data_IF_917947988578
#
_entry.id   IF_917947988578
#
_cell.length_a   1.000
_cell.length_b   1.000
_cell.length_c   1.000
_cell.angle_alpha   90.00
_cell.angle_beta   90.00
_cell.angle_gamma   90.00
#
_symmetry.space_group_name_H-M   'P 1'
#
loop_
_entity.id
_entity.type
_entity.pdbx_description
1 polymer ?
#
# COMPACT_ATOMS: atom_id res chain seq x y z
N UNK A 1 -33.99 -15.73 -2.62
CA UNK A 1 -34.77 -16.48 -3.55
C UNK A 1 -35.81 -15.70 -4.14
N UNK A 2 -35.92 -14.39 -3.42
CA UNK A 2 -36.73 -13.22 -4.36
C UNK A 2 -36.29 -12.56 -5.30
N UNK A 3 -34.93 -12.38 -5.22
CA UNK A 3 -33.83 -12.00 -6.56
C UNK A 3 -33.14 -13.16 -7.48
N UNK A 4 -33.99 -14.95 -7.24
CA UNK A 4 -33.37 -15.30 -7.85
C UNK A 4 -33.14 -15.02 -9.85
N UNK A 5 -32.15 -15.55 -10.28
CA UNK A 5 -31.89 -14.75 -11.30
C UNK A 5 -32.88 -13.07 -12.37
N UNK A 6 -32.78 -12.64 -11.17
CA UNK A 6 -33.31 -11.13 -11.35
C UNK A 6 -32.12 -10.01 -11.09
N UNK A 7 -32.02 -9.31 -11.66
CA UNK A 7 -31.26 -7.84 -11.08
C UNK A 7 -31.48 -7.68 -9.39
N UNK A 8 -30.48 -7.13 -8.76
CA UNK A 8 -31.10 -6.40 -6.56
C UNK A 8 -30.72 -5.14 -6.65
N UNK A 9 -31.15 -4.09 -6.41
CA UNK A 9 -30.29 -3.08 -5.95
C UNK A 9 -30.17 -3.01 -4.58
N UNK A 10 -28.98 -2.03 -4.39
CA UNK A 10 -28.48 -1.99 -2.93
C UNK A 10 -29.13 -1.92 -1.71
N UNK A 11 -30.25 -0.85 -2.42
CA UNK A 11 -31.76 -1.35 -1.22
C UNK A 11 -32.14 -2.61 -0.58
N UNK A 12 -32.61 -3.51 -1.70
CA UNK A 12 -32.73 -4.74 -1.34
C UNK A 12 -31.89 -5.53 -0.54
N UNK A 13 -30.66 -5.29 -1.10
CA UNK A 13 -29.02 -5.99 -0.02
C UNK A 13 -29.62 -5.21 1.44
N UNK A 14 -29.63 -4.19 1.42
CA UNK A 14 -29.60 -3.35 2.61
C UNK A 14 -31.08 -4.11 3.72
N UNK A 15 -32.36 -3.96 2.82
CA UNK A 15 -33.58 -4.41 3.30
C UNK A 15 -33.42 -6.28 3.76
N UNK A 16 -32.48 -6.77 3.00
CA UNK A 16 -32.48 -8.14 3.49
C UNK A 16 -31.41 -8.50 4.55
N UNK A 17 -30.75 -7.78 4.54
CA UNK A 17 -29.20 -7.33 5.81
C UNK A 17 -30.17 -6.99 7.22
N UNK A 18 -30.62 -5.93 6.80
CA UNK A 18 -31.89 -5.48 7.51
C UNK A 18 -32.70 -6.17 8.47
N UNK A 19 -33.26 -6.86 7.79
CA UNK A 19 -34.33 -7.77 8.63
C UNK A 19 -33.52 -8.63 9.21
N UNK A 20 -32.40 -9.67 8.49
CA UNK A 20 -31.55 -11.00 9.34
C UNK A 20 -31.05 -10.29 10.72
N UNK A 21 -30.82 -8.69 10.64
CA UNK A 21 -30.21 -8.33 11.97
C UNK A 21 -31.30 -7.76 12.98
N UNK A 22 -32.71 -7.73 12.46
CA UNK A 22 -33.52 -6.91 13.59
C UNK A 22 -33.68 -5.51 13.53
N UNK A 23 -32.40 -5.12 13.08
CA UNK A 23 -32.33 -3.14 12.06
C UNK A 23 -32.73 -2.55 10.93
N UNK A 24 -33.04 -1.53 11.19
CA UNK A 24 -33.10 -0.05 10.08
C UNK A 24 -31.56 -0.41 9.75
N UNK A 25 -31.79 -0.15 8.63
CA UNK A 25 -29.80 0.03 7.94
C UNK A 25 -30.18 1.03 7.00
N UNK A 26 -31.32 1.89 6.69
CA UNK A 26 -31.70 3.34 5.95
C UNK A 26 -30.62 4.05 6.23
N UNK A 27 -29.96 4.57 7.22
CA UNK A 27 -29.10 5.99 7.58
C UNK A 27 -28.02 5.41 7.20
N UNK A 28 -27.34 3.76 7.72
CA UNK A 28 -26.01 3.52 7.05
C UNK A 28 -26.23 3.29 5.43
N UNK A 29 -27.14 2.72 4.83
CA UNK A 29 -27.28 3.05 3.32
C UNK A 29 -26.61 4.51 3.05
N UNK A 30 -27.68 5.98 3.56
CA UNK A 30 -27.62 7.11 3.13
C UNK A 30 -25.86 7.31 3.54
N UNK A 31 -25.28 7.02 4.69
CA UNK A 31 -24.20 7.38 5.37
C UNK A 31 -22.64 6.81 4.57
N UNK A 32 -23.20 5.65 4.26
CA UNK A 32 -21.66 4.66 3.32
C UNK A 32 -22.02 4.47 1.58
N UNK A 33 -23.59 4.48 1.34
CA UNK A 33 -23.53 4.03 -0.13
C UNK A 33 -23.84 6.05 -0.54
N UNK A 34 -24.85 6.59 -0.20
CA UNK A 34 -25.10 7.54 -1.15
C UNK A 34 -24.06 8.52 -0.88
N UNK A 35 -23.22 8.98 0.28
CA UNK A 35 -22.70 9.90 1.02
C UNK A 35 -21.62 10.05 -0.26
N UNK A 36 -20.87 10.72 -0.80
CA UNK A 36 -19.59 10.54 -1.60
C UNK A 36 -18.59 10.78 -0.92
N UNK A 37 -17.81 10.00 -1.17
CA UNK A 37 -16.08 10.10 -0.81
C UNK A 37 -16.16 8.99 0.86
N UNK A 38 -14.96 9.43 1.67
CA UNK A 38 -14.72 9.16 2.97
C UNK A 38 -14.23 9.74 3.70
N UNK A 39 -13.96 9.49 5.12
CA UNK A 39 -13.31 10.89 6.38
C UNK A 39 -11.83 9.64 5.84
N UNK A 40 -10.75 11.10 6.50
CA UNK A 40 -9.68 10.65 6.93
C UNK A 40 -9.66 10.47 8.29
N UNK A 41 -8.96 9.47 9.33
CA UNK A 41 -8.99 9.93 10.59
C UNK A 41 -7.64 9.41 11.04
N UNK A 42 -7.19 10.86 11.57
CA UNK A 42 -5.85 11.52 12.49
C UNK A 42 -6.36 10.75 13.79
N UNK A 43 -4.86 10.21 14.04
CA UNK A 43 -4.83 9.69 15.21
C UNK A 43 -4.12 10.92 16.08
N UNK A 44 -4.11 11.32 17.27
CA UNK A 44 -3.17 12.34 18.49
C UNK A 44 -2.89 11.66 19.49
N UNK A 45 -1.68 11.45 19.63
CA UNK A 45 -1.26 10.84 20.71
C UNK A 45 -0.51 11.66 21.65
N UNK A 46 -0.96 12.03 22.72
CA UNK A 46 0.07 12.49 23.89
C UNK A 46 0.61 12.12 24.95
N UNK A 47 1.65 11.79 25.48
CA UNK A 47 2.71 11.27 26.59
C UNK A 47 2.87 11.87 27.52
N UNK A 48 2.70 11.62 28.59
CA UNK A 48 3.03 12.35 29.76
C UNK A 48 3.91 11.40 30.12
N UNK A 49 5.26 11.60 30.88
CA UNK A 49 5.95 10.40 32.20
C UNK A 49 5.46 9.10 31.41
N UNK A 50 5.90 8.63 30.38
CA UNK A 50 5.87 7.37 29.92
C UNK A 50 4.33 6.94 30.07
N UNK A 51 3.50 7.35 29.82
CA UNK A 51 1.68 7.00 29.81
C UNK A 51 1.71 7.84 29.04
N UNK A 52 0.43 7.30 28.14
CA UNK A 52 -0.85 7.84 27.71
C UNK A 52 -1.46 9.13 28.61
N UNK A 53 -1.22 10.23 28.25
CA UNK A 53 -2.09 11.09 28.83
C UNK A 53 -3.69 11.56 27.91
N UNK A 54 -3.48 11.49 26.94
CA UNK A 54 -4.63 11.78 26.02
C UNK A 54 -4.32 10.84 24.66
N UNK A 55 -5.16 10.14 23.77
CA UNK A 55 -5.02 9.62 22.76
C UNK A 55 -6.91 9.87 22.00
N UNK A 56 -6.63 10.82 20.61
CA UNK A 56 -7.76 10.82 20.29
C UNK A 56 -7.75 10.96 18.54
N UNK A 57 -9.17 10.23 18.55
CA UNK A 57 -9.27 10.17 16.67
C UNK A 57 -10.11 11.31 16.42
N UNK A 58 -9.19 11.95 15.00
CA UNK A 58 -9.87 12.89 14.75
C UNK A 58 -10.79 12.91 13.11
N UNK A 59 -11.93 13.28 13.17
CA UNK A 59 -12.45 12.69 11.48
C UNK A 59 -12.48 13.70 10.68
N UNK A 60 -12.11 13.86 9.56
CA UNK A 60 -12.05 14.37 8.10
C UNK A 60 -12.71 14.58 6.90
N UNK A 61 -13.49 14.57 5.93
CA UNK A 61 -13.69 14.51 4.71
C UNK A 61 -12.17 14.77 4.24
N UNK A 62 -12.17 13.52 3.13
CA UNK A 62 -10.41 13.84 2.00
C UNK A 62 -11.17 14.40 1.02
N UNK A 63 -12.51 14.95 0.95
CA UNK A 63 -12.98 15.79 -0.35
C UNK A 63 -14.22 16.67 0.15
N UNK A 64 -13.62 17.86 -0.57
CA UNK A 64 -15.03 18.98 0.27
C UNK A 64 -16.31 18.30 -0.22
N UNK A 65 -16.52 17.88 -1.49
CA UNK A 65 -17.67 17.30 -1.78
C UNK A 65 -18.48 15.85 -0.93
N UNK A 66 -17.87 15.81 0.00
CA UNK A 66 -18.17 14.53 1.53
C UNK A 66 -19.00 14.87 1.63
N UNK A 67 -19.41 16.27 1.74
CA UNK A 67 -20.25 17.46 2.88
C UNK A 67 -19.95 17.10 4.27
N UNK A 68 -20.65 17.99 5.29
CA UNK A 68 -20.09 18.53 6.52
C UNK A 68 -20.57 16.67 7.57
N UNK A 69 -19.97 16.91 8.47
CA UNK A 69 -20.46 15.76 10.08
C UNK A 69 -19.48 14.84 9.79
N UNK A 70 -19.52 14.06 10.65
CA UNK A 70 -18.61 12.58 10.88
C UNK A 70 -18.98 10.94 10.37
N UNK A 71 -18.34 10.47 10.26
CA UNK A 71 -19.41 9.07 9.48
C UNK A 71 -18.82 8.50 10.73
N UNK A 72 -20.35 7.84 11.37
CA UNK A 72 -20.56 7.25 12.51
C UNK A 72 -19.81 5.30 11.90
N UNK A 73 -18.96 5.09 13.08
CA UNK A 73 -18.35 3.58 12.88
C UNK A 73 -17.60 3.31 13.78
N UNK A 74 -17.82 2.26 14.02
CA UNK A 74 -16.20 1.17 14.49
C UNK A 74 -15.57 1.19 14.45
N UNK A 75 -14.45 1.21 15.51
CA UNK A 75 -12.96 0.38 14.51
C UNK A 75 -12.18 0.28 16.09
N UNK A 76 -11.04 -0.45 15.87
CA UNK A 76 -10.18 -1.14 16.83
C UNK A 76 -8.76 -0.10 16.53
N UNK A 77 -8.43 0.27 17.97
CA UNK A 77 -7.07 0.87 18.09
C UNK A 77 -6.07 -0.38 18.43
N UNK A 78 -5.23 -0.11 17.84
CA UNK A 78 -4.04 -0.91 18.14
C UNK A 78 -2.72 0.10 19.14
N UNK A 79 -2.45 -0.01 20.13
CA UNK A 79 -1.44 -0.14 21.10
C UNK A 79 -0.11 -0.90 21.08
N UNK A 80 1.04 -0.69 20.00
CA UNK A 80 2.08 -1.62 20.16
C UNK A 80 3.22 -1.25 20.56
N UNK A 81 3.97 -2.57 21.02
CA UNK A 81 4.85 -2.01 22.55
C UNK A 81 6.10 -2.29 22.04
N UNK A 82 6.39 -4.10 21.05
CA UNK A 82 7.15 -4.32 20.79
C UNK A 82 8.31 -5.29 21.38
N UNK A 83 8.19 -5.20 22.61
CA UNK A 83 8.65 -6.45 24.01
C UNK A 83 7.73 -6.87 24.23
N UNK A 84 6.66 -6.61 23.99
CA UNK A 84 4.79 -7.25 24.97
C UNK A 84 3.85 -7.55 24.26
N UNK A 85 2.76 -8.11 23.98
CA UNK A 85 1.76 -8.26 23.34
C UNK A 85 1.46 -6.74 23.64
N UNK A 86 0.73 -6.85 22.35
CA UNK A 86 -0.17 -5.43 21.93
C UNK A 86 -1.36 -5.52 22.85
N UNK A 87 -2.07 -4.70 22.47
CA UNK A 87 -3.57 -4.08 23.25
C UNK A 87 -4.30 -3.88 22.51
N UNK A 88 -5.38 -3.95 22.08
CA UNK A 88 -6.62 -3.72 21.23
C UNK A 88 -7.89 -3.15 21.93
N UNK A 89 -8.22 -1.60 21.37
CA UNK A 89 -8.98 -0.85 22.29
C UNK A 89 -10.35 -0.55 21.14
N UNK A 90 -11.06 -1.36 21.34
CA UNK A 90 -12.62 -1.36 20.27
C UNK A 90 -13.27 0.68 21.11
N UNK A 91 -13.47 1.06 19.81
CA UNK A 91 -13.63 2.67 19.68
C UNK A 91 -14.87 2.65 19.16
N UNK A 92 -15.86 3.21 19.39
CA UNK A 92 -17.27 3.82 18.23
C UNK A 92 -16.86 5.40 18.45
N UNK A 93 -16.83 5.45 16.99
CA UNK A 93 -16.47 7.34 16.20
C UNK A 93 -18.04 7.59 16.09
N UNK A 94 -18.52 8.54 16.86
CA UNK A 94 -20.24 9.41 16.25
C UNK A 94 -19.59 10.56 16.32
N UNK A 95 -18.82 11.10 16.55
CA UNK A 95 -18.62 12.51 16.11
C UNK A 95 -16.99 12.78 15.51
N UNK A 96 -16.98 14.25 14.78
CA UNK A 96 -15.65 14.39 14.63
C UNK A 96 -14.21 14.27 15.07
N UNK A 97 -14.29 14.19 16.51
CA UNK A 97 -13.42 14.01 17.59
C UNK A 97 -13.67 12.84 18.13
N UNK A 98 -13.24 12.01 18.79
CA UNK A 98 -13.67 10.67 19.65
C UNK A 98 -12.16 10.75 20.53
N UNK A 99 -12.05 10.74 21.92
CA UNK A 99 -11.01 10.34 22.69
C UNK A 99 -11.42 9.11 23.69
N UNK A 100 -10.26 8.35 22.97
CA UNK A 100 -9.80 6.95 23.50
C UNK A 100 -9.60 6.72 24.61
N UNK A 101 -11.08 6.85 25.72
CA UNK A 101 -10.58 7.02 27.25
C UNK A 101 -10.15 5.58 27.74
N UNK A 102 -10.37 4.67 27.31
CA UNK A 102 -9.91 3.40 27.45
C UNK A 102 -8.23 3.25 27.43
N UNK A 103 -7.81 4.34 26.45
CA UNK A 103 -6.43 4.50 26.38
C UNK A 103 -5.46 5.30 27.41
N UNK A 104 -6.11 6.31 28.52
CA UNK A 104 -5.65 6.51 29.39
C UNK A 104 -5.29 6.11 30.22
N UNK A 105 -3.45 6.60 30.68
CA UNK A 105 -2.75 6.15 31.80
C UNK A 105 -2.35 4.98 31.83
N UNK A 106 -2.78 4.15 30.27
CA UNK A 106 -1.50 3.30 30.02
C UNK A 106 -0.39 3.43 29.75
N UNK A 107 0.60 2.43 29.44
CA UNK A 107 2.17 2.74 29.04
C UNK A 107 2.30 3.33 28.25
N UNK A 108 3.00 4.19 27.41
CA UNK A 108 3.47 5.00 26.43
C UNK A 108 3.51 3.35 25.31
N UNK A 109 2.71 3.69 24.01
CA UNK A 109 3.21 2.47 23.44
C UNK A 109 4.55 2.55 22.24
N UNK A 110 5.05 1.99 21.83
CA UNK A 110 6.26 2.13 20.43
C UNK A 110 5.18 2.92 19.54
N UNK A 111 3.85 2.19 18.39
CA UNK A 111 3.06 3.04 18.09
C UNK A 111 1.29 2.94 18.39
N UNK A 112 0.95 3.30 17.68
CA UNK A 112 -0.53 3.58 18.00
C UNK A 112 -1.32 3.45 16.17
N UNK A 113 -1.82 2.69 15.91
CA UNK A 113 -2.77 2.21 14.95
C UNK A 113 -3.89 2.35 15.04
N UNK A 114 -4.55 3.03 14.09
CA UNK A 114 -6.09 3.28 14.51
C UNK A 114 -7.34 2.61 14.01
N UNK A 115 -6.56 1.66 13.16
CA UNK A 115 -7.41 0.59 12.42
C UNK A 115 -7.43 -0.82 12.41
N UNK A 116 -6.88 -1.31 13.40
CA UNK A 116 -6.74 -2.59 13.62
C UNK A 116 -7.34 -3.37 13.35
N UNK A 117 -6.85 -4.71 12.28
CA UNK A 117 -8.36 -5.73 12.02
C UNK A 117 -9.33 -4.94 10.87
N UNK A 118 -8.60 -3.89 10.29
CA UNK A 118 -9.51 -3.18 8.85
C UNK A 118 -11.07 -2.94 9.51
N UNK A 119 -11.42 -2.66 10.20
CA UNK A 119 -12.60 -2.55 10.80
C UNK A 119 -13.43 -1.16 10.30
N UNK A 120 -12.35 -0.37 10.21
CA UNK A 120 -13.32 1.10 9.90
C UNK A 120 -12.91 1.18 8.22
N UNK A 121 -13.91 1.83 7.44
CA UNK A 121 -13.47 2.16 5.76
C UNK A 121 -13.11 4.15 5.97
N UNK A 122 -11.90 4.26 6.19
CA UNK A 122 -11.29 5.19 6.43
C UNK A 122 -9.76 5.65 6.12
N UNK A 123 -9.32 6.55 5.64
CA UNK A 123 -7.72 6.84 5.60
C UNK A 123 -7.23 6.91 6.86
N UNK A 124 -6.42 6.08 7.59
CA UNK A 124 -5.72 6.19 8.76
C UNK A 124 -4.52 6.77 8.58
N UNK A 125 -4.53 8.02 9.43
CA UNK A 125 -3.31 9.11 9.42
C UNK A 125 -2.18 8.78 10.91
N UNK A 126 -1.17 8.80 10.76
CA UNK A 126 -0.43 8.21 11.87
C UNK A 126 0.05 9.31 12.33
N UNK A 127 -0.09 9.59 13.93
CA UNK A 127 1.02 10.33 14.69
C UNK A 127 2.10 10.61 14.36
N UNK A 128 3.06 11.61 14.70
CA UNK A 128 4.40 11.97 14.35
C UNK A 128 5.44 11.00 15.33
N UNK A 129 4.81 10.07 16.25
CA UNK A 129 5.31 9.61 17.20
C UNK A 129 5.67 8.13 16.28
N UNK A 130 4.50 7.75 16.01
CA UNK A 130 3.31 6.10 15.42
C UNK A 130 4.66 6.47 14.03
N UNK A 131 4.29 7.57 13.24
CA UNK A 131 5.45 7.40 12.23
C UNK A 131 7.00 7.57 12.31
N UNK A 132 7.42 8.35 13.32
CA UNK A 132 8.78 7.84 13.50
C UNK A 132 9.40 6.47 14.36
N UNK A 133 8.76 5.67 15.08
CA UNK A 133 8.87 4.14 15.58
C UNK A 133 9.13 3.26 14.21
N UNK A 134 7.45 3.64 13.49
CA UNK A 134 7.82 3.06 11.98
C UNK A 134 8.92 2.60 11.40
N UNK A 135 9.57 3.71 11.07
CA UNK A 135 10.80 4.51 10.61
C UNK A 135 11.61 4.20 10.68
N UNK A 136 11.82 4.08 12.14
CA UNK A 136 13.05 3.62 13.55
C UNK A 136 12.90 2.14 13.40
N UNK A 137 12.37 0.90 12.62
CA UNK A 137 12.51 -0.26 13.09
C UNK A 137 10.93 -0.79 13.22
N UNK A 138 10.58 -0.10 13.64
CA UNK A 138 9.39 -1.20 14.40
C UNK A 138 8.70 -1.90 13.27
N UNK A 139 8.52 -1.44 12.03
CA UNK A 139 7.72 -2.00 11.05
C UNK A 139 8.27 -3.41 10.45
N UNK A 140 9.25 -3.69 10.62
CA UNK A 140 10.48 -4.85 10.54
C UNK A 140 10.02 -6.17 11.80
N UNK A 141 9.39 -5.38 12.76
CA UNK A 141 9.23 -6.22 13.93
C UNK A 141 7.33 -6.67 13.85
N UNK A 142 6.56 -6.00 12.98
CA UNK A 142 5.25 -6.25 13.12
C UNK A 142 5.21 -7.71 12.25
N UNK A 143 4.84 -9.25 13.38
CA UNK A 143 4.55 -10.27 12.23
C UNK A 143 3.61 -10.48 12.07
N UNK A 144 2.27 -9.66 12.41
CA UNK A 144 1.07 -9.74 11.34
C UNK A 144 0.79 -9.27 10.56
N UNK A 145 0.79 -10.17 9.55
CA UNK A 145 0.93 -10.04 7.93
C UNK A 145 -0.15 -8.46 7.77
N UNK A 146 -1.46 -8.72 7.98
CA UNK A 146 -2.44 -7.58 7.98
C UNK A 146 -1.90 -6.52 7.85
N UNK A 147 -2.12 -6.90 9.46
CA UNK A 147 -0.83 -5.11 10.21
C UNK A 147 -0.30 -4.48 9.75
N UNK A 148 0.77 -5.29 9.04
CA UNK A 148 2.15 -4.70 8.13
C UNK A 148 1.56 -3.93 7.34
N UNK A 149 0.39 -5.00 6.31
CA UNK A 149 -0.12 -4.69 4.93
C UNK A 149 -0.48 -3.31 4.92
N UNK A 150 -1.11 -2.89 6.43
CA UNK A 150 -1.98 -1.84 6.99
C UNK A 150 -1.08 -0.95 6.85
N UNK A 151 -0.28 -0.94 7.91
CA UNK A 151 0.59 0.31 8.28
C UNK A 151 1.68 0.67 6.74
N UNK A 152 1.71 -0.54 6.47
CA UNK A 152 2.41 0.59 4.44
C UNK A 152 1.29 1.06 3.99
N UNK A 153 0.40 0.78 4.16
CA UNK A 153 -0.67 1.61 3.61
C UNK A 153 -0.97 3.03 4.16
N UNK A 154 -0.76 3.27 5.59
CA UNK A 154 -1.22 4.39 5.85
C UNK A 154 0.29 5.14 6.16
N UNK A 155 1.35 4.67 5.96
CA UNK A 155 2.71 5.62 5.30
C UNK A 155 2.60 6.12 4.17
N UNK A 156 1.47 4.92 3.20
CA UNK A 156 1.33 5.72 1.36
C UNK A 156 0.73 6.86 1.34
N UNK A 157 -0.42 6.88 2.37
CA UNK A 157 -1.33 7.39 2.54
C UNK A 157 -1.11 8.79 3.16
N UNK A 158 0.25 8.91 3.73
CA UNK A 158 0.69 10.34 4.18
C UNK A 158 1.79 10.48 2.93
N UNK A 159 2.14 9.71 1.60
CA UNK A 159 2.76 10.56 0.71
C UNK A 159 1.69 11.23 -0.24
N UNK A 160 0.66 10.38 -0.01
CA UNK A 160 -0.28 10.93 -1.00
C UNK A 160 -1.27 12.26 -0.59
N UNK A 161 -0.94 12.41 0.94
CA UNK A 161 -1.74 13.46 1.44
C UNK A 161 -0.63 14.87 1.17
N UNK A 162 0.83 14.50 0.81
CA UNK A 162 1.97 15.19 1.12
C UNK A 162 2.07 15.47 2.45
N UNK A 163 1.65 14.16 3.55
CA UNK A 163 2.36 14.65 4.62
C UNK A 163 3.54 14.02 5.12
N UNK A 164 4.01 13.04 4.19
CA UNK A 164 5.43 12.82 4.28
C UNK A 164 6.45 12.74 3.00
N UNK A 165 7.87 13.35 3.13
CA UNK A 165 8.19 13.13 1.38
C UNK A 165 8.41 11.82 0.76
N UNK A 166 8.06 12.04 -0.49
CA UNK A 166 8.77 10.69 -1.40
C UNK A 166 9.59 9.82 -0.83
N UNK A 167 10.83 10.79 -1.34
CA UNK A 167 12.28 10.47 -0.43
C UNK A 167 12.13 9.53 0.56
N UNK A 168 11.55 10.14 2.06
CA UNK A 168 11.43 9.35 2.89
C UNK A 168 10.79 7.58 2.99
N UNK A 169 9.84 7.81 2.30
CA UNK A 169 8.93 6.54 2.15
C UNK A 169 9.59 5.73 0.83
N UNK A 170 10.76 6.24 0.07
CA UNK A 170 11.25 5.17 -0.73
C UNK A 170 12.28 4.82 -0.40
N UNK A 171 13.00 5.61 0.82
CA UNK A 171 14.28 4.99 1.54
C UNK A 171 13.86 4.19 2.09
N UNK A 172 12.39 4.31 3.46
CA UNK A 172 11.93 2.80 3.87
C UNK A 172 11.85 1.82 3.13
N UNK A 173 11.17 2.14 2.67
CA UNK A 173 10.41 1.00 1.20
C UNK A 173 12.36 0.26 0.73
N UNK A 174 13.52 1.21 0.46
CA UNK A 174 14.57 0.10 0.29
C UNK A 174 15.08 0.00 1.24
N UNK A 175 14.92 -0.29 2.46
CA UNK A 175 15.72 -0.55 3.80
C UNK A 175 15.25 -2.32 4.13
N UNK A 176 13.68 -1.73 3.86
CA UNK A 176 12.62 -3.29 4.22
C UNK A 176 12.34 -4.05 3.36
N UNK A 177 12.93 -3.76 2.07
CA UNK A 177 12.74 -4.41 1.03
C UNK A 177 13.37 -6.21 1.28
N UNK A 178 15.01 -6.25 1.18
CA UNK A 178 15.30 -7.18 1.73
C UNK A 178 15.53 -8.36 2.65
N UNK A 179 14.25 -7.96 3.41
CA UNK A 179 13.67 -8.51 4.40
C UNK A 179 12.13 -8.80 4.53
N UNK A 180 11.64 -8.67 3.22
CA UNK A 180 9.81 -8.82 3.04
C UNK A 180 9.79 -10.11 2.22
N UNK A 181 9.14 -10.69 2.90
CA UNK A 181 8.98 -12.45 2.36
C UNK A 181 7.17 -12.78 1.96
N UNK A 182 6.30 -11.68 2.31
CA UNK A 182 4.64 -12.07 2.08
C UNK A 182 4.71 -11.07 0.74
N UNK A 183 4.61 -12.73 -0.83
CA UNK A 183 4.52 -12.44 -1.73
C UNK A 183 2.86 -11.39 -1.81
N UNK A 184 2.03 -11.05 -0.80
CA UNK A 184 0.68 -10.09 -1.31
C UNK A 184 1.46 -8.83 -0.80
N UNK A 185 2.44 -8.19 0.13
CA UNK A 185 2.68 -7.17 0.47
C UNK A 185 3.76 -6.79 -0.42
N UNK A 186 4.47 -7.84 -1.30
CA UNK A 186 5.74 -7.18 -1.80
C UNK A 186 5.47 -6.60 -3.03
N UNK A 187 4.50 -7.22 -3.80
CA UNK A 187 3.77 -6.33 -5.32
C UNK A 187 3.11 -4.80 -4.81
N UNK A 188 2.47 -4.94 -4.07
CA UNK A 188 1.73 -3.58 -3.88
C UNK A 188 3.19 -2.39 -3.44
N UNK A 189 4.17 -2.64 -2.25
CA UNK A 189 5.05 -2.08 -1.76
C UNK A 189 6.24 -1.46 -2.77
N UNK A 190 6.30 -2.29 -4.45
CA UNK A 190 7.47 -2.13 -5.31
C UNK A 190 6.04 -1.32 -6.14
N UNK A 191 4.90 -1.45 -6.44
CA UNK A 191 4.32 -0.67 -7.35
C UNK A 191 3.89 0.92 -6.81
N UNK A 192 4.00 0.70 -5.36
CA UNK A 192 4.22 2.42 -4.48
C UNK A 192 5.24 2.66 -4.55
N UNK A 193 6.32 2.56 -4.38
CA UNK A 193 7.77 2.94 -5.05
C UNK A 193 7.66 3.29 -6.19
N UNK A 194 8.11 2.68 -7.18
CA UNK A 194 7.49 3.39 -8.26
C UNK A 194 6.73 4.27 -8.86
N UNK A 195 5.29 4.46 -7.51
CA UNK A 195 4.46 5.12 -8.20
C UNK A 195 5.02 6.81 -6.98
N UNK A 196 6.11 6.74 -5.93
CA UNK A 196 6.79 7.25 -5.43
C UNK A 196 7.52 8.23 -6.26
N UNK A 197 8.51 7.39 -7.21
CA UNK A 197 9.14 7.97 -7.82
C UNK A 197 8.42 9.02 -9.11
N UNK A 198 7.56 8.18 -9.45
CA UNK A 198 7.13 8.53 -11.03
C UNK A 198 6.01 9.88 -10.89
N UNK A 199 5.38 10.01 -9.72
CA UNK A 199 4.81 10.86 -9.62
C UNK A 199 4.64 11.97 -8.52
N UNK A 200 5.46 11.55 -7.52
CA UNK A 200 5.43 12.58 -6.03
C UNK A 200 7.04 12.65 -6.35
N UNK A 201 8.03 12.31 -6.68
CA UNK A 201 9.52 13.23 -6.89
C UNK A 201 9.36 14.07 -7.69
N UNK A 202 10.04 14.93 -7.53
CA UNK A 202 10.96 16.11 -8.59
C UNK A 202 11.85 15.42 -9.24
N UNK A 203 12.12 15.78 -10.94
CA UNK A 203 13.26 15.18 -11.75
C UNK A 203 14.22 14.65 -10.90
N UNK A 204 15.25 16.30 -9.85
CA UNK A 204 16.48 15.61 -9.46
C UNK A 204 16.02 14.74 -8.49
N UNK A 205 14.95 14.95 -7.36
CA UNK A 205 15.07 13.62 -6.76
C UNK A 205 14.99 12.20 -7.19
N UNK A 206 14.38 12.31 -8.44
CA UNK A 206 13.99 10.80 -8.92
C UNK A 206 15.42 10.38 -9.76
N UNK A 207 15.98 11.32 -10.00
CA UNK A 207 17.30 10.92 -10.48
C UNK A 207 18.36 10.20 -9.71
N UNK A 208 18.65 11.39 -8.68
CA UNK A 208 19.56 10.68 -7.39
C UNK A 208 18.79 9.55 -6.98
N UNK A 209 17.83 8.92 -7.07
CA UNK A 209 17.29 7.63 -6.03
C UNK A 209 17.78 6.68 -7.21
N UNK A 210 17.24 6.81 -8.56
CA UNK A 210 17.14 5.93 -9.19
C UNK A 210 17.87 4.67 -9.42
N UNK A 211 19.59 5.04 -9.64
CA UNK A 211 20.88 3.94 -9.12
C UNK A 211 20.30 2.83 -8.06
N UNK A 212 19.52 3.59 -6.88
CA UNK A 212 19.73 2.71 -5.78
C UNK A 212 18.50 1.61 -5.72
N UNK A 213 17.76 2.30 -6.37
CA UNK A 213 15.93 1.51 -7.01
C UNK A 213 16.34 0.24 -8.14
N UNK A 214 16.74 0.75 -8.85
CA UNK A 214 17.49 -0.21 -10.05
C UNK A 214 18.27 -1.13 -8.94
N UNK A 215 19.45 -1.01 -8.42
CA UNK A 215 20.46 -1.94 -7.84
C UNK A 215 19.37 -2.79 -6.77
N UNK A 216 18.59 -2.20 -5.87
CA UNK A 216 17.99 -3.13 -5.04
C UNK A 216 17.19 -3.74 -5.77
N UNK A 217 16.12 -3.72 -6.63
CA UNK A 217 15.33 -4.24 -7.38
C UNK A 217 15.67 -5.30 -7.97
N UNK A 218 16.75 -5.52 -8.55
CA UNK A 218 17.81 -6.07 -9.86
C UNK A 218 18.48 -6.85 -8.63
N UNK A 219 18.65 -6.70 -7.64
CA UNK A 219 19.64 -7.77 -6.90
C UNK A 219 18.23 -8.49 -6.29
N UNK A 220 17.17 -8.17 -5.93
CA UNK A 220 16.01 -8.94 -5.46
C UNK A 220 15.39 -9.99 -6.54
N UNK A 221 15.31 -9.83 -7.87
CA UNK A 221 15.21 -9.91 -9.34
C UNK A 221 15.97 -11.17 -8.96
N UNK A 222 17.37 -11.26 -9.19
CA UNK A 222 18.31 -12.35 -9.06
C UNK A 222 18.88 -12.97 -8.23
N UNK A 223 17.87 -12.76 -7.06
CA UNK A 223 18.78 -13.91 -5.92
C UNK A 223 18.14 -15.51 -5.60
N UNK A 224 18.99 -16.32 -6.47
CA UNK A 224 18.47 -17.26 -7.19
C UNK A 224 18.21 -18.49 -5.36
N UNK A 225 18.11 -18.11 -4.32
CA UNK A 225 17.89 -18.15 -3.50
C UNK A 225 16.14 -18.43 -2.81
N UNK A 226 15.42 -17.55 -3.42
CA UNK A 226 14.16 -17.01 -3.41
C UNK A 226 13.51 -18.28 -4.23
N UNK A 227 12.38 -18.14 -3.84
CA UNK A 227 11.26 -18.62 -4.86
C UNK A 227 10.65 -17.70 -6.07
N UNK A 228 10.00 -17.99 -6.93
CA UNK A 228 9.88 -17.31 -8.60
C UNK A 228 8.36 -16.74 -7.73
N UNK A 229 7.97 -16.87 -6.80
CA UNK A 229 6.79 -15.66 -6.63
C UNK A 229 7.11 -14.43 -5.86
N UNK A 230 8.67 -14.72 -5.05
CA UNK A 230 9.57 -13.22 -4.81
C UNK A 230 10.53 -12.63 -5.36
N UNK A 231 10.74 -13.30 -6.27
CA UNK A 231 11.65 -12.67 -7.32
C UNK A 231 10.78 -12.07 -8.63
N UNK A 232 9.88 -13.11 -8.95
CA UNK A 232 9.09 -11.94 -9.90
C UNK A 232 8.42 -10.70 -9.67
N UNK A 233 7.58 -10.26 -8.63
CA UNK A 233 7.46 -8.89 -8.18
C UNK A 233 8.58 -8.03 -8.52
N UNK A 234 9.60 -8.37 -8.10
CA UNK A 234 10.92 -7.42 -7.99
C UNK A 234 11.37 -7.36 -9.82
N UNK A 235 11.46 -8.59 -10.46
CA UNK A 235 11.67 -8.42 -12.04
C UNK A 235 10.71 -7.30 -12.60
N UNK A 236 9.27 -7.49 -12.09
CA UNK A 236 8.21 -6.57 -12.73
C UNK A 236 8.51 -5.27 -12.26
N UNK A 237 8.73 -4.70 -11.00
CA UNK A 237 9.50 -3.56 -10.35
C UNK A 237 10.47 -3.20 -11.41
N UNK A 238 11.56 -3.72 -11.60
CA UNK A 238 12.94 -3.08 -12.30
C UNK A 238 12.32 -2.62 -13.87
N UNK A 239 11.99 -3.72 -14.38
CA UNK A 239 11.30 -3.72 -15.52
C UNK A 239 10.39 -2.06 -15.76
N UNK A 240 9.66 -1.72 -14.75
CA UNK A 240 8.79 -0.63 -14.92
C UNK A 240 9.36 0.62 -14.32
N UNK A 241 10.59 0.58 -13.43
CA UNK A 241 11.55 1.57 -13.42
C UNK A 241 13.06 2.18 -13.38
N UNK A 242 13.15 0.95 -14.94
CA UNK A 242 14.56 0.66 -15.13
C UNK A 242 14.85 2.17 -16.55
N UNK A 243 16.06 2.90 -16.16
CA UNK A 243 16.00 3.61 -17.09
C UNK A 243 17.35 4.26 -17.27
N UNK A 244 17.98 3.74 -16.17
CA UNK A 244 20.18 4.32 -16.59
C UNK A 244 20.54 3.46 -17.76
N UNK A 245 21.54 4.05 -18.20
CA UNK A 245 22.19 2.98 -19.10
C UNK A 245 22.94 1.51 -18.52
N UNK A 246 23.21 1.33 -17.23
CA UNK A 246 23.12 -0.12 -16.78
C UNK A 246 21.58 -0.75 -16.87
N UNK A 247 21.04 -0.08 -16.48
CA UNK A 247 19.42 -0.68 -16.31
C UNK A 247 18.48 -1.37 -17.55
N UNK A 248 19.14 -0.55 -19.06
CA UNK A 248 19.11 -0.57 -19.97
C UNK A 248 19.51 -1.77 -20.52
N UNK A 249 21.17 -1.73 -20.50
CA UNK A 249 21.69 -2.63 -20.44
C UNK A 249 21.69 -4.56 -20.14
N UNK A 250 21.16 -4.03 -18.95
CA UNK A 250 20.39 -5.49 -17.90
C UNK A 250 19.12 -5.90 -18.80
N UNK A 251 18.12 -5.15 -19.34
CA UNK A 251 16.71 -5.56 -20.34
C UNK A 251 17.50 -6.16 -21.17
N UNK A 252 18.17 -5.62 -22.40
CA UNK A 252 18.51 -6.16 -23.34
C UNK A 252 19.28 -7.09 -23.08
N UNK A 253 19.99 -7.65 -22.06
CA UNK A 253 20.78 -8.99 -21.52
C UNK A 253 19.76 -9.95 -21.45
N UNK A 254 18.34 -9.43 -20.64
CA UNK A 254 17.06 -10.58 -20.44
C UNK A 254 16.79 -11.04 -21.71
N UNK A 255 16.48 -10.39 -22.54
CA UNK A 255 16.03 -10.72 -24.10
C UNK A 255 16.72 -11.59 -24.69
N UNK A 256 18.15 -11.49 -24.61
CA UNK A 256 19.12 -12.13 -24.75
C UNK A 256 19.48 -13.84 -24.69
N UNK A 257 19.49 -14.25 -23.30
CA UNK A 257 19.80 -14.81 -22.35
C UNK A 257 18.23 -15.64 -22.74
N UNK A 258 17.09 -15.16 -22.74
CA UNK A 258 15.93 -15.54 -22.45
C UNK A 258 15.71 -16.40 -21.60
N UNK A 259 16.36 -15.62 -20.09
CA UNK A 259 15.93 -16.34 -19.08
C UNK A 259 16.18 -14.78 -17.86
N UNK A 260 15.93 -15.00 -16.36
CA UNK A 260 15.68 -14.02 -15.75
C UNK A 260 16.87 -15.12 -14.43
N UNK A 261 17.41 -14.73 -13.55
CA UNK A 261 17.82 -15.91 -12.33
C UNK A 261 17.50 -17.37 -12.48
N UNK A 262 17.81 -17.64 -14.20
CA UNK A 262 18.17 -19.20 -14.39
C UNK A 262 16.52 -19.76 -14.70
N UNK A 263 15.12 -18.93 -14.21
CA UNK A 263 14.55 -19.09 -15.41
C UNK A 263 13.79 -18.39 -16.44
N UNK A 264 12.93 -19.37 -17.03
CA UNK A 264 12.89 -18.99 -18.52
C UNK A 264 11.78 -17.74 -18.76
N UNK A 265 12.06 -17.20 -19.55
CA UNK A 265 11.70 -15.11 -19.85
C UNK A 265 10.24 -15.36 -20.45
N UNK A 266 9.15 -15.45 -20.07
CA UNK A 266 8.09 -15.71 -20.60
C UNK A 266 7.57 -14.61 -21.44
N UNK A 267 6.77 -14.78 -22.39
CA UNK A 267 6.13 -13.98 -23.28
C UNK A 267 5.60 -12.67 -22.86
N UNK A 268 4.55 -13.00 -21.34
CA UNK A 268 4.13 -11.27 -21.10
C UNK A 268 5.33 -10.59 -20.67
N UNK A 269 6.54 -11.06 -19.47
CA UNK A 269 7.43 -10.39 -19.55
C UNK A 269 8.62 -9.95 -20.36
N UNK A 270 8.34 -10.96 -21.47
CA UNK A 270 9.17 -10.17 -22.78
C UNK A 270 8.62 -9.03 -23.55
N UNK A 271 7.04 -9.06 -23.38
CA UNK A 271 6.81 -7.77 -23.90
C UNK A 271 6.76 -6.58 -22.86
N UNK A 272 6.53 -6.80 -21.85
CA UNK A 272 6.61 -5.72 -20.96
C UNK A 272 8.52 -5.25 -21.10
N UNK A 273 9.41 -5.92 -21.14
CA UNK A 273 10.86 -5.56 -21.09
C UNK A 273 11.25 -4.92 -23.07
N UNK A 274 10.61 -5.26 -24.05
CA UNK A 274 10.21 -4.82 -25.16
C UNK A 274 9.60 -2.87 -25.19
N UNK A 275 8.66 -3.61 -24.69
CA UNK A 275 7.43 -1.95 -24.20
C UNK A 275 8.39 -1.03 -23.14
N UNK A 276 9.14 -1.41 -22.18
CA UNK A 276 10.20 -0.51 -21.56
C UNK A 276 11.21 0.19 -22.63
N UNK A 277 12.35 -0.67 -23.21
CA UNK A 277 13.10 -0.40 -24.44
C UNK A 277 12.91 0.56 -25.05
N UNK A 278 11.54 0.32 -25.86
CA UNK A 278 10.63 1.63 -26.46
C UNK A 278 10.33 2.80 -26.40
N UNK A 279 9.81 2.63 -24.59
CA UNK A 279 9.32 3.71 -24.07
C UNK A 279 10.87 4.48 -23.89
N UNK A 280 11.66 4.17 -23.81
CA UNK A 280 13.47 4.72 -23.79
C UNK A 280 14.09 5.27 -24.49
N UNK A 281 13.35 4.52 -25.90
CA UNK A 281 13.85 4.76 -27.40
C UNK A 281 15.62 4.55 -26.94
N UNK A 282 15.99 3.38 -26.54
CA UNK A 282 16.76 2.02 -26.67
C UNK A 282 17.33 1.97 -27.85
N UNK A 283 18.32 2.00 -28.46
CA UNK A 283 18.98 1.35 -29.48
C UNK A 283 18.35 0.11 -30.00
N UNK A 284 18.03 -0.04 -31.12
CA UNK A 284 17.44 -1.26 -31.82
C UNK A 284 15.92 -1.32 -31.01
N UNK A 285 15.58 -0.75 -30.39
CA UNK A 285 13.97 -1.17 -29.63
C UNK A 285 13.23 -1.54 -30.72
N UNK A 286 13.18 -1.02 -32.05
CA UNK A 286 11.56 -1.10 -33.39
C UNK A 286 12.45 -2.73 -33.78
N UNK A 287 13.37 -3.35 -33.74
CA UNK A 287 13.97 -4.65 -34.24
C UNK A 287 13.69 -5.80 -33.36
N UNK A 288 13.65 -5.26 -31.67
CA UNK A 288 13.00 -6.01 -30.56
C UNK A 288 11.76 -6.26 -31.00
N UNK A 289 10.74 -5.08 -31.34
CA UNK A 289 9.64 -5.20 -31.14
C UNK A 289 9.02 -5.95 -32.28
N UNK A 290 9.68 -5.82 -33.48
CA UNK A 290 9.64 -6.99 -34.88
C UNK A 290 9.75 -8.34 -34.22
N UNK A 291 11.12 -8.60 -33.85
CA UNK A 291 11.22 -9.76 -33.18
C UNK A 291 10.08 -10.46 -32.43
N UNK A 292 9.86 -9.57 -31.01
CA UNK A 292 8.92 -10.58 -30.13
C UNK A 292 7.58 -10.43 -31.11
N UNK A 293 6.58 -9.72 -31.72
CA UNK A 293 6.11 -9.88 -32.79
C UNK A 293 6.08 -11.48 -33.64
N UNK A 294 6.88 -11.49 -34.21
CA UNK A 294 7.25 -12.56 -35.15
C UNK A 294 7.44 -13.81 -33.62
N UNK A 295 7.98 -13.45 -32.88
CA UNK A 295 7.79 -14.91 -31.64
C UNK A 295 6.80 -15.06 -31.10
N UNK A 296 5.99 -14.14 -30.29
CA UNK A 296 4.70 -14.43 -29.89
C UNK A 296 3.63 -14.58 -31.24
N UNK A 297 2.87 -15.62 -31.18
CA UNK A 297 2.22 -15.81 -32.83
C UNK A 297 0.86 -16.24 -31.66
N UNK A 298 0.52 -16.01 -30.57
CA UNK A 298 -1.05 -16.20 -29.60
C UNK A 298 -1.36 -14.80 -30.22
N UNK A 299 -2.94 -14.82 -29.58
CA UNK A 299 -3.78 -14.04 -29.81
C UNK A 299 -3.55 -12.52 -29.14
N UNK A 300 -2.79 -13.03 -27.78
CA UNK A 300 -2.90 -11.55 -27.21
C UNK A 300 -1.53 -10.50 -27.75
N UNK A 301 -0.69 -11.53 -28.54
CA UNK A 301 0.98 -10.73 -29.01
C UNK A 301 0.67 -10.83 -30.44
N UNK A 302 -0.55 -10.57 -31.05
CA UNK A 302 -1.13 -9.93 -32.39
C UNK A 302 -1.63 -8.69 -32.33
#
# INVERSE_FOLDING_TARGET
REHAYANFTWRDLLAAIGRAAGRDLTEFGRQFILRPGMPEVEQRLVVREGRIARLALVQRPVQSLSGPGAWPMRTQVLLWYGDRPAEVIPVEMTGLTTDVLAARGRAAPAFVFANAGDYGYFLTFLDSASSAALEGGALARVGDPLLKAMLWGALWDQVRAARMPPARYARLVLRELPRERDEQILPSLLGRLGRALAAYASPALRDSLQPEVERALWEGASDASQPYGLRKPFLDGFIGVARTPSAVARLESLLGADSAAGDVLRDPTRWDVVTRLLVLGAPGADQRLAAQQARDTTPDGR
#
